data_IF_841723353327
#
_entry.id   IF_841723353327
#
_cell.length_a   1.000
_cell.length_b   1.000
_cell.length_c   1.000
_cell.angle_alpha   90.00
_cell.angle_beta   90.00
_cell.angle_gamma   90.00
#
_symmetry.space_group_name_H-M   'P 1'
#
loop_
_entity.id
_entity.type
_entity.pdbx_description
1 polymer ?
#
# COMPACT_ATOMS: atom_id res chain seq x y z
N UNK A 1 -6.68 -14.41 9.12
CA UNK A 1 -7.09 -13.32 8.89
C UNK A 1 -6.69 -12.34 10.18
N UNK A 2 -7.08 -10.74 10.17
CA UNK A 2 -6.87 -9.75 11.13
C UNK A 2 -8.09 -10.58 12.22
N UNK A 3 -7.82 -10.41 13.42
CA UNK A 3 -8.89 -10.45 14.73
C UNK A 3 -8.86 -9.12 15.59
N UNK A 4 -9.80 -8.54 15.75
CA UNK A 4 -9.83 -7.99 17.29
C UNK A 4 -9.88 -8.93 18.21
N UNK A 5 -9.50 -8.58 18.95
CA UNK A 5 -8.83 -9.39 20.06
C UNK A 5 -9.80 -8.55 21.45
N UNK A 6 -10.35 -9.62 22.31
CA UNK A 6 -11.04 -8.74 23.29
C UNK A 6 -10.20 -8.09 24.11
N UNK A 7 -10.57 -6.91 24.33
CA UNK A 7 -9.10 -6.13 25.27
C UNK A 7 -8.14 -4.79 24.62
N UNK A 8 -8.77 -4.76 22.96
CA UNK A 8 -8.44 -3.92 22.09
C UNK A 8 -6.37 -4.36 21.47
N UNK A 9 -6.07 -5.85 21.98
CA UNK A 9 -5.31 -6.45 20.92
C UNK A 9 -6.05 -6.61 19.97
N UNK A 10 -4.59 -6.67 18.73
CA UNK A 10 -4.93 -7.09 17.45
C UNK A 10 -4.61 -8.24 17.08
N UNK A 11 -4.77 -9.08 16.17
CA UNK A 11 -4.06 -10.17 15.50
C UNK A 11 -3.88 -9.69 14.21
N UNK A 12 -2.49 -9.44 13.68
CA UNK A 12 -2.65 -8.45 12.65
C UNK A 12 -2.32 -9.90 11.79
N UNK A 13 -2.72 -9.68 10.52
CA UNK A 13 -2.37 -10.48 9.05
C UNK A 13 -0.89 -10.80 9.03
N UNK A 14 0.02 -11.78 8.29
CA UNK A 14 0.85 -12.12 8.03
C UNK A 14 1.70 -10.59 7.46
N UNK A 15 1.06 -10.43 6.34
CA UNK A 15 1.68 -9.46 5.32
C UNK A 15 1.63 -8.14 6.23
N UNK A 16 0.57 -7.70 7.23
CA UNK A 16 1.36 -6.73 8.16
C UNK A 16 2.20 -6.50 8.79
N UNK A 17 2.22 -7.93 9.65
CA UNK A 17 3.39 -7.98 10.34
C UNK A 17 4.94 -8.00 9.54
N UNK A 18 4.87 -8.57 8.51
CA UNK A 18 6.16 -8.43 7.45
C UNK A 18 6.09 -6.87 7.14
N UNK A 19 4.93 -5.81 6.58
CA UNK A 19 5.11 -4.54 6.37
C UNK A 19 5.71 -3.73 7.43
N UNK A 20 5.22 -3.76 8.89
CA UNK A 20 5.53 -3.54 10.26
C UNK A 20 7.39 -3.88 10.24
N UNK A 21 7.23 -5.25 10.30
CA UNK A 21 9.20 -5.43 10.16
C UNK A 21 9.99 -4.87 9.23
N UNK A 22 9.40 -4.82 7.85
CA UNK A 22 10.27 -4.14 6.82
C UNK A 22 10.24 -2.69 6.93
N UNK A 23 9.31 -1.70 7.28
CA UNK A 23 9.46 -0.24 7.90
C UNK A 23 9.40 0.20 9.26
N UNK A 24 9.84 -0.77 10.02
CA UNK A 24 10.06 -0.26 11.56
C UNK A 24 9.23 0.38 12.16
N UNK A 25 8.09 0.24 12.00
CA UNK A 25 6.88 1.45 12.47
C UNK A 25 6.44 0.68 13.83
N UNK A 26 5.61 1.24 14.64
CA UNK A 26 4.58 0.71 15.70
C UNK A 26 3.14 0.79 15.31
N UNK A 27 2.84 0.03 15.19
CA UNK A 27 1.12 0.28 15.27
C UNK A 27 0.24 1.26 15.80
N UNK A 28 -0.48 2.03 15.74
CA UNK A 28 -1.72 2.05 16.74
C UNK A 28 -2.93 2.08 16.25
N UNK A 29 -3.98 1.17 16.44
CA UNK A 29 -5.40 0.80 15.77
C UNK A 29 -6.39 2.12 16.96
N UNK A 30 -6.94 2.38 16.44
CA UNK A 30 -8.41 3.46 16.53
C UNK A 30 -9.17 2.97 17.06
N UNK A 31 -9.52 2.92 18.23
CA UNK A 31 -10.57 2.03 19.15
C UNK A 31 -12.07 2.49 18.46
N UNK A 32 -12.38 0.60 19.30
CA UNK A 32 -13.91 0.70 18.69
C UNK A 32 -14.73 1.58 18.79
N UNK A 33 -15.69 2.83 18.13
CA UNK A 33 -16.35 3.81 18.72
C UNK A 33 -16.38 5.05 18.92
N UNK A 34 -15.04 4.77 18.47
CA UNK A 34 -14.33 6.28 19.04
C UNK A 34 -13.78 7.51 17.81
N UNK A 35 -14.78 7.79 17.31
CA UNK A 35 -14.45 8.59 16.38
C UNK A 35 -13.41 9.62 16.14
N UNK A 36 -13.15 10.36 16.91
CA UNK A 36 -12.77 11.49 17.63
C UNK A 36 -11.02 10.42 17.67
N UNK A 37 -10.61 9.20 17.36
CA UNK A 37 -9.37 8.76 16.83
C UNK A 37 -8.95 9.19 15.68
N UNK A 38 -9.98 9.46 14.66
CA UNK A 38 -9.96 9.44 13.12
C UNK A 38 -9.81 11.09 12.53
N UNK A 39 -10.45 11.78 13.54
CA UNK A 39 -11.30 13.36 13.07
C UNK A 39 -10.00 14.06 12.48
N UNK A 40 -8.53 13.61 12.85
CA UNK A 40 -7.99 14.56 12.08
C UNK A 40 -8.00 13.98 9.98
N UNK A 41 -7.60 12.51 9.96
CA UNK A 41 -7.85 11.93 9.00
C UNK A 41 -9.07 12.54 7.93
N UNK A 42 -10.54 12.38 8.71
CA UNK A 42 -11.25 12.57 8.29
C UNK A 42 -11.54 14.33 7.47
N UNK A 43 -11.08 14.94 8.33
CA UNK A 43 -10.85 16.66 8.17
C UNK A 43 -10.15 16.75 6.82
N UNK A 44 -9.26 16.12 7.46
CA UNK A 44 -8.28 15.81 5.57
C UNK A 44 -8.67 15.53 4.42
N UNK A 45 -9.82 14.36 4.63
CA UNK A 45 -10.33 13.75 3.43
C UNK A 45 -11.57 14.86 2.81
N UNK A 46 -12.00 15.27 3.72
CA UNK A 46 -12.92 16.28 3.63
C UNK A 46 -12.39 17.66 3.48
N UNK A 47 -11.06 18.11 3.48
CA UNK A 47 -10.82 19.49 2.66
C UNK A 47 -10.18 18.86 1.44
N UNK A 48 -9.33 17.81 1.11
CA UNK A 48 -9.00 17.54 -0.23
C UNK A 48 -10.36 17.51 -1.44
N UNK A 49 -11.36 16.78 -0.76
CA UNK A 49 -12.54 16.93 -1.78
C UNK A 49 -13.15 18.33 -1.60
N UNK A 50 -13.44 18.90 -0.99
CA UNK A 50 -13.68 20.46 -1.20
C UNK A 50 -13.04 21.27 -1.54
N UNK A 51 -11.67 20.71 -2.43
CA UNK A 51 -11.07 22.38 -2.64
C UNK A 51 -10.11 21.68 -3.48
N UNK A 52 -9.92 20.47 -3.94
CA UNK A 52 -8.86 19.78 -4.89
C UNK A 52 -10.19 18.99 -6.26
N UNK A 53 -11.31 18.77 -5.40
CA UNK A 53 -12.32 17.80 -6.37
C UNK A 53 -13.56 18.80 -7.06
N UNK A 54 -13.63 20.25 -6.61
CA UNK A 54 -14.65 21.31 -6.38
C UNK A 54 -14.16 22.45 -7.29
N UNK A 55 -14.90 22.45 -8.51
CA UNK A 55 -16.07 22.25 -9.37
C UNK A 55 -15.69 20.14 -9.87
N UNK A 56 -16.43 19.83 -10.05
CA UNK A 56 -15.54 17.77 -9.92
C UNK A 56 -15.02 18.01 -11.43
N UNK A 57 -13.66 17.55 -11.12
CA UNK A 57 -12.59 17.92 -12.30
C UNK A 57 -12.83 16.48 -13.37
N UNK A 58 -12.75 17.13 -14.60
CA UNK A 58 -12.69 16.03 -15.68
C UNK A 58 -11.01 15.76 -15.95
N UNK A 59 -10.93 14.18 -16.23
CA UNK A 59 -10.01 14.09 -16.84
C UNK A 59 -9.73 13.06 -17.90
N UNK A 60 -8.53 12.81 -18.59
CA UNK A 60 -8.61 12.21 -19.55
C UNK A 60 -8.04 10.82 -19.11
N UNK A 61 -7.31 10.77 -18.23
CA UNK A 61 -6.66 9.54 -17.61
C UNK A 61 -6.90 9.10 -15.85
N UNK A 62 -6.47 8.39 -14.82
CA UNK A 62 -6.12 8.30 -13.79
C UNK A 62 -4.58 8.58 -13.34
N UNK A 63 -3.93 8.82 -14.19
CA UNK A 63 -2.28 9.45 -14.36
C UNK A 63 -2.66 10.72 -14.45
N UNK A 64 -3.13 11.50 -15.39
CA UNK A 64 -3.61 12.89 -15.29
C UNK A 64 -4.04 13.58 -13.86
N UNK A 65 -5.10 12.52 -13.72
CA UNK A 65 -5.23 12.70 -12.33
C UNK A 65 -4.66 13.02 -11.43
N UNK A 66 -4.12 12.02 -10.95
CA UNK A 66 -2.98 11.74 -9.96
C UNK A 66 -2.04 12.86 -9.84
N UNK A 67 -1.60 13.09 -10.91
CA UNK A 67 -0.70 14.27 -10.71
C UNK A 67 -0.97 15.78 -10.98
N UNK A 68 -2.58 15.67 -11.12
CA UNK A 68 -3.08 17.66 -10.48
C UNK A 68 -2.89 16.90 -9.03
N UNK A 69 -3.53 15.72 -8.59
CA UNK A 69 -3.78 16.05 -7.40
C UNK A 69 -2.16 16.02 -6.15
N UNK A 70 -1.21 15.03 -6.50
CA UNK A 70 0.19 15.47 -6.06
C UNK A 70 0.58 16.97 -5.89
N UNK A 71 0.28 17.78 -6.95
CA UNK A 71 0.40 19.21 -7.40
C UNK A 71 -0.22 19.74 -6.41
N UNK A 72 -1.91 19.68 -6.23
CA UNK A 72 -2.41 20.26 -4.89
C UNK A 72 -2.03 19.77 -3.56
N UNK A 73 -1.39 18.93 -3.56
CA UNK A 73 -1.17 18.27 -1.94
C UNK A 73 0.57 18.81 -2.04
N UNK A 74 1.13 19.38 -3.20
CA UNK A 74 2.84 20.15 -2.85
C UNK A 74 2.31 21.32 -2.56
N UNK A 75 1.91 22.29 -3.28
CA UNK A 75 1.06 23.30 -3.11
C UNK A 75 0.59 23.94 -1.97
N UNK A 76 0.43 22.67 -0.91
CA UNK A 76 -0.50 22.90 -0.17
C UNK A 76 0.53 23.06 1.20
N UNK A 77 2.00 22.30 1.03
CA UNK A 77 3.03 22.52 1.84
C UNK A 77 3.39 23.59 2.23
N UNK A 78 3.11 24.80 1.46
CA UNK A 78 3.00 26.64 2.18
C UNK A 78 1.97 26.66 2.39
N UNK A 79 0.96 25.99 3.11
CA UNK A 79 -0.11 26.54 3.61
C UNK A 79 0.28 26.65 5.05
N UNK A 80 0.53 27.87 5.81
CA UNK A 80 0.31 27.99 7.85
C UNK A 80 -1.10 27.78 7.71
N UNK A 81 -1.14 27.26 9.03
CA UNK A 81 -2.47 26.91 9.55
C UNK A 81 -2.65 27.33 10.61
N UNK A 82 -3.79 28.10 11.15
CA UNK A 82 -4.02 28.29 11.87
C UNK A 82 -3.06 27.97 13.79
N UNK A 83 -2.79 28.56 14.87
CA UNK A 83 -1.69 28.18 15.48
C UNK A 83 -0.42 28.03 15.21
N UNK A 84 0.14 28.17 13.85
CA UNK A 84 1.45 27.48 13.71
C UNK A 84 2.04 29.26 12.89
N UNK A 85 3.41 29.02 13.38
CA UNK A 85 3.94 29.99 12.67
C UNK A 85 5.14 29.86 11.20
N UNK A 86 4.94 28.31 11.24
CA UNK A 86 5.64 27.66 10.15
C UNK A 86 4.81 27.16 9.03
N UNK A 87 5.38 26.80 7.95
CA UNK A 87 4.60 26.17 6.77
C UNK A 87 4.49 25.12 7.30
N UNK A 88 3.50 24.19 6.24
CA UNK A 88 3.25 22.62 6.87
C UNK A 88 4.69 21.64 6.37
N UNK A 89 5.05 22.18 4.98
CA UNK A 89 6.22 21.85 4.46
C UNK A 89 7.82 22.10 5.78
N UNK A 90 7.92 23.19 5.96
CA UNK A 90 8.87 23.44 7.23
C UNK A 90 8.93 22.59 8.14
N UNK A 91 7.36 22.35 8.74
CA UNK A 91 7.01 21.27 9.54
C UNK A 91 7.36 19.88 9.22
N UNK A 92 7.18 19.55 7.60
CA UNK A 92 7.60 18.16 7.26
C UNK A 92 9.45 18.05 7.47
N UNK A 93 9.95 18.68 7.12
CA UNK A 93 11.11 19.02 6.91
C UNK A 93 11.68 18.66 8.43
N UNK A 94 11.68 18.80 9.33
CA UNK A 94 11.85 18.67 10.62
C UNK A 94 11.20 16.61 11.12
N UNK A 95 10.06 16.65 10.79
CA UNK A 95 9.44 15.25 10.71
C UNK A 95 10.83 14.57 10.20
N UNK A 96 10.76 14.14 8.57
CA UNK A 96 11.57 13.69 7.89
C UNK A 96 13.23 13.55 8.41
N UNK A 97 13.53 14.88 9.50
CA UNK A 97 15.10 14.47 9.78
C UNK A 97 14.74 13.57 10.89
N UNK A 98 13.54 13.59 11.77
CA UNK A 98 14.17 12.56 13.25
C UNK A 98 13.55 11.03 12.19
N UNK A 99 12.85 10.96 10.96
CA UNK A 99 12.77 9.58 10.44
C UNK A 99 13.49 8.76 10.28
N UNK A 100 13.83 7.58 10.32
CA UNK A 100 14.92 6.25 9.76
C UNK A 100 15.18 6.82 8.41
N UNK A 101 16.14 6.42 7.94
CA UNK A 101 16.35 6.18 6.57
C UNK A 101 15.39 4.81 5.96
N UNK A 102 14.99 5.40 4.80
CA UNK A 102 13.65 4.07 4.17
C UNK A 102 15.05 3.31 3.78
N UNK A 103 14.15 2.04 4.25
CA UNK A 103 14.97 0.77 3.65
C UNK A 103 15.60 0.70 1.46
N UNK A 104 16.30 0.61 1.43
CA UNK A 104 16.79 0.23 0.11
C UNK A 104 16.07 -0.30 -1.01
N UNK A 105 15.68 -1.63 -0.34
CA UNK A 105 14.26 -2.20 -1.42
C UNK A 105 12.99 -2.02 -0.97
N UNK A 106 12.28 -2.35 -1.57
CA UNK A 106 11.05 -2.32 -1.64
C UNK A 106 10.36 -3.17 -0.91
N UNK A 107 9.33 -2.72 0.23
CA UNK A 107 8.22 -4.18 0.51
C UNK A 107 7.54 -4.66 -0.40
N UNK A 108 7.47 -5.90 -1.00
CA UNK A 108 7.04 -6.63 -1.86
C UNK A 108 5.27 -6.73 -1.87
N UNK A 109 4.84 -5.85 -1.84
CA UNK A 109 2.79 -5.39 -1.95
C UNK A 109 2.35 -6.78 -2.79
N UNK A 110 3.13 -7.83 -2.73
CA UNK A 110 1.95 -9.05 -3.32
C UNK A 110 1.46 -10.01 -3.05
N UNK A 111 0.32 -10.68 -2.96
CA UNK A 111 0.16 -11.66 -2.60
C UNK A 111 0.61 -13.18 -3.37
N UNK A 112 0.99 -13.58 -2.62
CA UNK A 112 1.93 -14.95 -2.85
C UNK A 112 1.20 -16.31 -2.49
N UNK A 113 1.16 -16.68 -3.84
CA UNK A 113 0.60 -18.33 -3.53
C UNK A 113 1.73 -19.31 -4.39
N UNK A 114 1.83 -20.63 -3.53
CA UNK A 114 2.58 -21.87 -4.18
C UNK A 114 0.99 -22.19 -5.43
N UNK A 115 1.70 -22.54 -6.73
CA UNK A 115 0.84 -22.78 -7.71
C UNK A 115 1.63 -24.33 -8.51
N UNK A 116 0.84 -24.80 -9.41
CA UNK A 116 1.07 -25.54 -10.18
C UNK A 116 1.03 -25.50 -11.67
N UNK A 117 1.56 -25.57 -12.66
CA UNK A 117 0.84 -25.43 -14.34
C UNK A 117 0.58 -26.35 -14.86
N UNK A 118 -1.09 -26.49 -15.54
CA UNK A 118 -1.79 -27.50 -15.29
C UNK A 118 -1.46 -28.35 -16.92
N UNK A 119 -2.17 -29.06 -17.23
CA UNK A 119 -1.53 -29.99 -18.40
C UNK A 119 -1.88 -29.03 -19.49
N UNK A 120 -2.49 -27.82 -19.33
CA UNK A 120 -3.18 -27.09 -20.40
C UNK A 120 -2.38 -25.52 -20.73
N UNK A 121 -0.59 -25.61 -19.52
CA UNK A 121 -0.65 -24.64 -19.61
C UNK A 121 -0.58 -23.96 -19.08
N UNK A 122 -1.66 -23.45 -18.04
CA UNK A 122 -2.41 -22.63 -17.20
C UNK A 122 -1.97 -23.05 -15.79
N UNK A 123 -1.97 -21.26 -14.93
CA UNK A 123 -1.79 -20.85 -14.45
C UNK A 123 -3.29 -20.47 -13.37
N UNK A 124 -3.88 -20.89 -12.10
CA UNK A 124 -4.48 -20.10 -12.09
C UNK A 124 -4.59 -19.34 -10.63
N UNK A 125 -4.97 -17.70 -10.60
CA UNK A 125 -4.26 -17.12 -9.85
C UNK A 125 -5.88 -16.42 -9.17
N UNK A 126 -6.29 -16.51 -7.82
CA UNK A 126 -7.92 -16.66 -7.29
C UNK A 126 -9.24 -17.15 -8.54
N UNK A 127 -9.84 -16.43 -9.19
CA UNK A 127 -10.89 -17.10 -10.34
C UNK A 127 -10.14 -16.34 -11.53
N UNK A 128 -8.89 -16.06 -11.77
CA UNK A 128 -8.28 -16.15 -13.09
C UNK A 128 -7.38 -17.07 -13.52
N UNK A 129 -7.60 -17.96 -14.73
CA UNK A 129 -6.34 -18.41 -15.31
C UNK A 129 -5.50 -17.78 -16.16
N UNK A 130 -4.21 -17.92 -15.77
CA UNK A 130 -2.91 -17.54 -16.78
C UNK A 130 -2.56 -18.25 -18.08
N UNK A 131 -2.16 -18.36 -18.71
CA UNK A 131 -1.18 -19.02 -19.71
C UNK A 131 0.13 -18.56 -19.47
N UNK A 132 0.86 -19.86 -19.58
CA UNK A 132 2.34 -19.99 -19.62
C UNK A 132 2.88 -21.03 -20.52
N UNK A 133 3.99 -20.46 -21.15
CA UNK A 133 5.26 -21.56 -21.74
C UNK A 133 4.73 -22.86 -21.85
N UNK A 134 4.45 -23.49 -22.55
CA UNK A 134 4.11 -25.11 -22.54
C UNK A 134 5.70 -25.67 -22.03
N UNK A 135 6.96 -24.97 -22.09
CA UNK A 135 8.41 -25.67 -21.57
C UNK A 135 8.39 -25.47 -20.11
N UNK A 136 6.87 -24.83 -19.27
CA UNK A 136 6.60 -24.98 -17.85
C UNK A 136 5.20 -25.86 -17.60
N UNK A 137 5.19 -26.56 -18.34
CA UNK A 137 3.71 -27.94 -18.14
C UNK A 137 4.43 -28.62 -16.94
N UNK A 138 3.41 -28.43 -15.77
CA UNK A 138 3.50 -29.48 -14.84
C UNK A 138 4.70 -29.14 -13.61
N UNK A 139 5.45 -27.83 -14.19
CA UNK A 139 6.56 -27.47 -12.72
C UNK A 139 5.24 -26.40 -11.51
N UNK A 140 6.05 -26.63 -10.41
CA UNK A 140 5.92 -25.74 -9.31
C UNK A 140 6.17 -24.94 -10.02
N UNK A 141 5.05 -23.59 -9.29
CA UNK A 141 5.57 -22.19 -9.56
C UNK A 141 5.23 -21.38 -8.15
N UNK A 142 5.32 -19.96 -7.88
CA UNK A 142 5.43 -19.19 -7.05
C UNK A 142 4.58 -17.94 -8.00
N UNK A 143 3.21 -17.97 -7.83
CA UNK A 143 2.25 -16.58 -8.16
C UNK A 143 2.55 -15.96 -7.71
N UNK A 144 2.81 -14.21 -7.75
CA UNK A 144 2.82 -13.14 -7.08
C UNK A 144 1.45 -12.29 -7.75
N UNK A 145 0.66 -12.02 -6.57
CA UNK A 145 -0.62 -10.95 -7.44
C UNK A 145 0.13 -9.36 -6.83
N UNK A 146 0.18 -8.54 -7.71
CA UNK A 146 0.51 -7.38 -7.47
C UNK A 146 -1.14 -6.55 -7.70
N UNK A 147 -1.06 -4.74 -7.15
CA UNK A 147 -2.41 -4.48 -7.57
C UNK A 147 -1.94 -4.33 -9.27
N UNK A 148 -1.28 -4.16 -10.01
CA UNK A 148 -1.68 -4.22 -11.44
C UNK A 148 -0.98 -5.28 -12.30
N UNK A 149 -0.44 -6.02 -11.78
CA UNK A 149 -0.14 -7.29 -12.96
C UNK A 149 0.64 -8.72 -11.98
N UNK A 150 0.12 -9.68 -12.68
CA UNK A 150 0.11 -11.44 -11.91
C UNK A 150 1.49 -11.89 -12.37
N UNK A 151 2.55 -11.79 -11.32
CA UNK A 151 3.87 -12.57 -11.61
C UNK A 151 4.00 -13.77 -11.63
N UNK A 152 4.32 -14.83 -12.49
CA UNK A 152 4.10 -16.71 -12.24
C UNK A 152 5.70 -16.67 -12.38
N UNK A 153 6.66 -17.56 -11.18
CA UNK A 153 8.00 -17.25 -11.43
C UNK A 153 7.88 -19.07 -11.29
N UNK A 154 8.70 -19.60 -11.80
CA UNK A 154 9.26 -21.50 -11.54
C UNK A 154 10.59 -20.83 -10.69
N UNK A 155 10.52 -21.61 -10.02
CA UNK A 155 11.47 -21.88 -9.16
C UNK A 155 12.21 -23.03 -9.03
N UNK A 156 13.88 -23.15 -9.67
CA UNK A 156 14.82 -23.56 -8.92
C UNK A 156 14.88 -23.74 -7.45
N UNK A 157 14.62 -24.47 -6.62
CA UNK A 157 15.13 -24.44 -5.15
C UNK A 157 16.74 -24.18 -4.78
N UNK A 158 17.41 -23.26 -5.22
CA UNK A 158 18.81 -23.05 -5.16
C UNK A 158 18.52 -22.84 -3.82
N UNK A 159 18.25 -23.39 -2.86
CA UNK A 159 18.94 -23.25 -1.48
C UNK A 159 20.62 -22.44 -0.82
N UNK A 160 20.51 -21.36 -0.87
CA UNK A 160 21.79 -21.26 0.02
C UNK A 160 22.05 -20.70 1.53
N UNK A 161 22.76 -21.74 2.05
CA UNK A 161 23.45 -21.26 3.00
C UNK A 161 24.47 -20.12 3.16
#
# INVERSE_FOLDING_TARGET
MAKILGDGRRQRTRAFTELQSHYLFDDRFGRPGKGNDKGKVESLVGYARRNFLVPIPSFESFDALNAYLERCCLERMDARLRGHAETIGQRMERDLEALLARPSAPYDVCDKQAGRVSSLSLVRYRTNDYSVPVAYGHRDVIVRGCVDRVVISCGTCSGGV
#
